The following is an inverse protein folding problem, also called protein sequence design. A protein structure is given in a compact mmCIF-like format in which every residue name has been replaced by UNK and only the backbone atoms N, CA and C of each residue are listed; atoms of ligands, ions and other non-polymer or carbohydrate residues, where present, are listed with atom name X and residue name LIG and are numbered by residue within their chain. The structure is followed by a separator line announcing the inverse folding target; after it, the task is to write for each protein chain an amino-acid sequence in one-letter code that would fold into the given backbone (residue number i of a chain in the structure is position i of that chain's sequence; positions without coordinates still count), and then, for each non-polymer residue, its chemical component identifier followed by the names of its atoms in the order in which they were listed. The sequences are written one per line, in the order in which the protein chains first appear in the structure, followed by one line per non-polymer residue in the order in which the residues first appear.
data_IF_053603077493
#
_entry.id   IF_053603077493
#
_cell.length_a   1.000
_cell.length_b   1.000
_cell.length_c   1.000
_cell.angle_alpha   90.00
_cell.angle_beta   90.00
_cell.angle_gamma   90.00
#
_symmetry.space_group_name_H-M   'P 1'
#
loop_
_entity.id
_entity.type
_entity.pdbx_description
1 polymer ?
#
# COMPACT_ATOMS: atom_id res chain seq x y z
N UNK A 1 1.25 11.04 -8.20
CA UNK A 1 0.76 10.06 -9.49
C UNK A 1 -0.51 9.25 -8.70
N UNK A 2 -1.30 10.02 -9.17
CA UNK A 2 -3.18 9.36 -9.05
C UNK A 2 -3.37 7.88 -9.73
N UNK A 3 -2.50 7.00 -8.87
CA UNK A 3 -3.10 5.56 -9.69
C UNK A 3 -4.28 5.20 -9.45
N UNK A 4 -5.47 5.37 -10.71
CA UNK A 4 -6.45 4.72 -10.19
C UNK A 4 -6.50 3.21 -9.59
N UNK A 5 -6.78 3.07 -8.42
CA UNK A 5 -6.62 1.89 -7.49
C UNK A 5 -8.09 1.18 -7.62
N UNK A 6 -7.77 0.37 -8.45
CA UNK A 6 -9.09 -0.95 -8.24
C UNK A 6 -9.26 -1.21 -7.12
N UNK A 7 -10.35 -1.12 -6.27
CA UNK A 7 -10.82 -1.65 -5.05
C UNK A 7 -10.23 -3.36 -4.77
N UNK A 8 -9.82 -4.00 -4.03
CA UNK A 8 -10.24 -5.39 -4.01
C UNK A 8 -11.07 -6.30 -3.42
N UNK A 9 -11.06 -7.38 -3.46
CA UNK A 9 -12.50 -8.25 -2.94
C UNK A 9 -14.00 -8.12 -3.71
N UNK A 10 -14.93 -7.88 -2.86
CA UNK A 10 -16.50 -8.21 -3.18
C UNK A 10 -16.89 -9.50 -2.55
N UNK A 11 -17.94 -9.54 -2.80
CA UNK A 11 -18.80 -10.74 -2.45
C UNK A 11 -18.16 -11.90 -2.50
N UNK A 12 -18.14 -12.56 -2.01
CA UNK A 12 -17.27 -14.07 -1.98
C UNK A 12 -15.96 -14.39 -2.12
N UNK A 13 -15.44 -13.13 -1.85
CA UNK A 13 -13.95 -12.97 -2.00
C UNK A 13 -13.50 -12.74 -0.30
N UNK A 14 -12.58 -13.52 -0.64
CA UNK A 14 -11.35 -13.10 1.08
C UNK A 14 -10.23 -12.17 0.94
N UNK A 15 -10.41 -11.24 1.98
CA UNK A 15 -9.15 -10.20 2.16
C UNK A 15 -8.70 -10.31 3.16
N UNK A 16 -7.12 -10.55 3.50
CA UNK A 16 -6.41 -10.64 4.92
C UNK A 16 -6.17 -9.24 4.82
N UNK A 17 -6.26 -8.73 6.15
CA UNK A 17 -5.83 -7.15 6.42
C UNK A 17 -4.43 -7.52 7.78
N UNK A 18 -3.68 -6.72 7.64
CA UNK A 18 -2.50 -6.37 9.39
C UNK A 18 -1.62 -5.11 8.72
N UNK A 19 -1.06 -4.78 9.86
CA UNK A 19 -0.34 -3.98 9.48
C UNK A 19 1.18 -4.16 10.20
N UNK A 20 2.24 -3.29 9.34
CA UNK A 20 3.66 -3.88 9.30
C UNK A 20 4.16 -2.79 10.04
N UNK A 21 5.63 -2.53 10.94
CA UNK A 21 6.26 -1.66 10.41
C UNK A 21 7.86 -1.89 10.57
N UNK A 22 8.09 -0.86 9.25
CA UNK A 22 8.92 -0.78 8.88
C UNK A 22 10.31 -0.17 9.05
N UNK A 23 11.28 -0.40 8.51
CA UNK A 23 12.61 0.60 9.30
C UNK A 23 12.89 0.30 10.65
N UNK A 24 12.66 -1.07 11.45
CA UNK A 24 13.28 -1.29 12.45
C UNK A 24 14.83 -1.53 12.54
N UNK A 25 15.62 -1.21 13.67
CA UNK A 25 17.08 -1.68 13.86
C UNK A 25 16.97 -3.29 13.90
N UNK A 26 18.02 -3.44 13.15
CA UNK A 26 18.49 -5.04 13.57
C UNK A 26 19.46 -4.86 14.78
N UNK A 27 18.79 -5.53 15.82
CA UNK A 27 19.65 -5.73 17.11
C UNK A 27 19.81 -5.02 17.90
N UNK A 28 19.14 -3.81 17.91
CA UNK A 28 19.04 -2.30 18.62
C UNK A 28 20.29 -1.83 18.72
N UNK A 29 21.21 -2.10 17.63
CA UNK A 29 22.15 -1.17 17.31
C UNK A 29 22.17 -0.23 16.43
N UNK A 30 23.26 1.05 16.59
CA UNK A 30 22.99 1.95 15.83
C UNK A 30 21.96 3.02 15.74
N UNK A 31 22.27 4.17 15.06
CA UNK A 31 21.18 5.28 14.89
C UNK A 31 19.52 5.03 15.24
N UNK A 32 19.05 5.67 15.40
CA UNK A 32 17.25 5.71 15.86
C UNK A 32 16.68 5.64 14.83
N UNK A 33 15.88 4.44 14.27
CA UNK A 33 15.52 5.25 12.90
C UNK A 33 13.85 5.08 13.38
N UNK A 34 13.63 6.41 12.83
CA UNK A 34 12.22 6.09 13.11
C UNK A 34 11.04 5.37 11.91
N UNK A 35 10.82 4.32 12.03
CA UNK A 35 9.99 3.48 11.75
C UNK A 35 8.51 4.03 11.25
N UNK A 36 8.24 3.21 9.85
CA UNK A 36 7.27 4.06 9.17
C UNK A 36 6.15 2.58 9.41
N UNK A 37 4.83 2.73 10.32
CA UNK A 37 3.81 2.13 9.92
C UNK A 37 2.75 2.13 9.01
N UNK A 38 2.64 0.68 8.14
CA UNK A 38 2.51 0.33 6.98
C UNK A 38 1.23 -0.65 7.17
N UNK A 39 -0.29 -0.37 7.00
CA UNK A 39 -1.20 -0.78 6.82
C UNK A 39 -2.01 -1.42 5.66
N UNK A 40 -1.72 -2.74 5.52
CA UNK A 40 -1.62 -3.26 3.96
C UNK A 40 -2.89 -4.25 4.13
N UNK A 41 -3.55 -4.66 2.88
CA UNK A 41 -4.34 -6.16 2.42
C UNK A 41 -4.49 -6.51 1.03
N UNK A 42 -4.64 -7.80 0.95
CA UNK A 42 -4.22 -8.45 0.40
C UNK A 42 -5.35 -9.67 0.13
N UNK A 43 -5.86 -9.77 -1.35
CA UNK A 43 -6.74 -10.66 -1.62
C UNK A 43 -6.28 -12.57 -2.06
N UNK A 44 -6.76 -13.23 -1.04
CA UNK A 44 -6.39 -14.60 -1.28
C UNK A 44 -6.01 -14.64 -2.81
N UNK A 45 -7.55 -14.70 -3.65
CA UNK A 45 -7.19 -15.78 -5.09
C UNK A 45 -6.45 -15.04 -5.59
N UNK A 46 -5.91 -13.63 -5.93
CA UNK A 46 -5.00 -13.13 -7.27
C UNK A 46 -4.53 -12.73 -6.80
N UNK A 47 -3.97 -12.34 -5.60
CA UNK A 47 -2.99 -11.42 -4.68
C UNK A 47 -3.11 -10.25 -4.71
N UNK A 48 -4.06 -9.09 -5.48
CA UNK A 48 -4.23 -7.99 -5.46
C UNK A 48 -3.93 -7.52 -4.16
N UNK A 49 -3.44 -6.12 -3.70
CA UNK A 49 -3.13 -6.05 -2.56
C UNK A 49 -3.22 -4.58 -2.43
N UNK A 50 -3.02 -4.17 -1.13
CA UNK A 50 -2.94 -2.22 -0.93
C UNK A 50 -2.02 -2.51 0.04
N UNK A 51 -0.88 -0.97 0.08
CA UNK A 51 -0.04 -0.89 1.03
C UNK A 51 0.16 0.67 1.44
N UNK A 52 0.04 1.05 2.36
CA UNK A 52 -0.67 2.53 3.16
C UNK A 52 0.05 2.44 4.02
N UNK A 53 0.96 4.16 4.10
CA UNK A 53 2.03 4.15 5.30
C UNK A 53 0.48 5.10 5.93
N UNK A 54 0.87 4.66 7.27
CA UNK A 54 -0.10 5.57 8.34
C UNK A 54 0.67 6.24 9.36
N UNK A 55 0.40 7.07 9.84
CA UNK A 55 0.60 8.19 10.92
C UNK A 55 0.18 8.09 12.27
N UNK A 56 -1.42 7.30 12.07
CA UNK A 56 -2.03 7.58 13.14
C UNK A 56 -2.65 6.45 13.31
N UNK A 57 -2.32 4.96 14.06
CA UNK A 57 -3.47 4.10 14.19
C UNK A 57 -4.36 3.91 15.18
N UNK A 58 -5.76 4.52 14.41
CA UNK A 58 -7.02 4.73 15.02
C UNK A 58 -7.47 3.64 14.24
N UNK A 59 -8.72 3.56 15.04
CA UNK A 59 -10.50 3.03 13.96
C UNK A 59 -10.64 3.72 12.88
N UNK A 60 -10.60 5.01 13.06
CA UNK A 60 -11.19 5.70 12.17
C UNK A 60 -10.78 5.80 10.53
N UNK A 61 -8.85 6.22 11.47
CA UNK A 61 -7.80 6.27 9.90
C UNK A 61 -8.03 4.89 9.21
N UNK A 62 -7.79 3.46 9.39
CA UNK A 62 -8.02 2.23 9.36
C UNK A 62 -9.37 2.04 8.61
N UNK A 63 -10.34 1.96 9.11
CA UNK A 63 -12.05 2.10 8.35
C UNK A 63 -11.85 2.71 7.01
N UNK A 64 -11.70 3.88 7.45
CA UNK A 64 -11.20 4.79 6.27
C UNK A 64 -11.10 4.12 5.03
N UNK A 65 -9.19 3.54 5.03
CA UNK A 65 -8.72 3.12 4.28
C UNK A 65 -9.32 1.74 3.91
N UNK A 66 -10.18 0.99 4.69
CA UNK A 66 -10.53 -0.19 4.38
C UNK A 66 -11.68 0.22 3.16
N UNK A 67 -12.75 1.15 3.62
CA UNK A 67 -13.62 1.56 2.71
C UNK A 67 -13.49 2.04 1.64
N UNK A 68 -11.89 2.78 1.64
CA UNK A 68 -11.42 3.18 -0.04
C UNK A 68 -10.76 2.12 -0.91
N UNK A 69 -10.07 1.56 -0.67
CA UNK A 69 -9.53 -0.02 -0.97
C UNK A 69 -10.17 -1.36 -0.63
N UNK A 70 -11.27 -2.12 -0.42
CA UNK A 70 -12.13 -3.22 -0.16
C UNK A 70 -13.81 -2.70 -0.44
N UNK A 71 -14.36 -3.65 -1.53
CA UNK A 71 -15.27 -3.59 -1.83
C UNK A 71 -16.22 -4.27 -0.40
N UNK A 72 -17.32 -3.68 -0.37
CA UNK A 72 -18.83 -4.29 0.10
C UNK A 72 -18.75 -5.64 -0.11
N UNK A 73 -19.16 -6.26 1.23
CA UNK A 73 -19.98 -7.64 0.80
C UNK A 73 -18.36 -8.46 0.98
N UNK A 74 -17.12 -8.07 1.19
CA UNK A 74 -16.07 -8.62 1.22
C UNK A 74 -15.82 -9.70 2.50
N UNK A 75 -15.05 -10.77 2.79
CA UNK A 75 -14.80 -11.92 4.02
C UNK A 75 -13.44 -10.97 4.22
N UNK A 76 -13.19 -10.14 5.43
CA UNK A 76 -12.05 -9.51 6.05
C UNK A 76 -11.64 -10.48 7.09
N UNK A 77 -10.32 -10.74 6.97
CA UNK A 77 -9.55 -11.71 8.09
C UNK A 77 -8.40 -10.69 8.51
N UNK A 78 -8.78 -10.29 9.96
CA UNK A 78 -7.47 -9.85 10.73
C UNK A 78 -7.13 -10.43 11.77
N UNK A 79 -6.41 -10.37 12.92
CA UNK A 79 -5.66 -10.33 13.87
C UNK A 79 -7.16 -9.80 14.88
N UNK A 80 -7.08 -10.10 15.65
CA UNK A 80 -8.14 -10.06 16.99
C UNK A 80 -7.84 -8.30 17.87
N UNK A 81 -7.37 -7.39 17.01
CA UNK A 81 -7.30 -6.46 17.84
C UNK A 81 -8.90 -5.48 17.31
N UNK A 82 -8.94 -4.84 18.56
CA UNK A 82 -10.33 -4.06 18.67
C UNK A 82 -10.96 -3.25 17.84
N UNK A 83 -10.19 -2.07 17.10
CA UNK A 83 -10.62 -1.60 16.47
C UNK A 83 -11.14 -2.27 14.75
N UNK A 84 -10.98 -3.28 14.80
CA UNK A 84 -11.59 -4.30 13.78
C UNK A 84 -12.87 -4.10 14.13
N UNK A 85 -13.65 -4.18 15.06
CA UNK A 85 -14.65 -4.93 15.92
C UNK A 85 -16.35 -4.32 14.75
N UNK A 86 -15.84 -3.12 14.48
CA UNK A 86 -17.44 -2.62 13.74
C UNK A 86 -17.04 -2.82 12.10
N UNK A 87 -16.20 -3.51 11.60
CA UNK A 87 -16.17 -3.47 10.57
C UNK A 87 -17.92 -4.82 9.74
N UNK A 88 -17.97 -5.63 10.79
CA UNK A 88 -19.55 -6.35 10.69
C UNK A 88 -20.90 -5.20 10.35
N UNK A 89 -20.69 -3.86 10.71
CA UNK A 89 -21.62 -2.94 10.67
C UNK A 89 -21.26 -2.41 9.88
N UNK A 90 -19.96 -2.15 8.96
CA UNK A 90 -19.71 -1.30 8.10
C UNK A 90 -19.85 -2.00 6.84
N UNK A 91 -20.15 -3.37 6.74
CA UNK A 91 -21.17 -4.25 5.48
C UNK A 91 -19.72 -4.82 5.15
N UNK A 92 -18.51 -5.69 5.62
CA UNK A 92 -18.01 -6.53 5.15
C UNK A 92 -18.68 -7.96 6.44
N UNK A 93 -17.89 -8.83 6.34
CA UNK A 93 -18.18 -10.08 7.27
C UNK A 93 -16.38 -10.43 7.69
N UNK A 94 -16.26 -9.66 8.74
CA UNK A 94 -15.67 -10.12 9.43
C UNK A 94 -14.95 -11.52 10.07
N UNK A 95 -13.59 -11.84 10.11
CA UNK A 95 -13.32 -13.25 11.10
C UNK A 95 -12.00 -12.83 11.59
N UNK A 96 -12.42 -13.46 12.78
CA UNK A 96 -10.52 -12.52 14.04
C UNK A 96 -9.67 -13.78 14.05
N UNK A 97 -8.20 -14.07 13.63
CA UNK A 97 -7.95 -15.43 13.97
C UNK A 97 -6.14 -14.65 15.61
N UNK A 98 -6.96 -16.05 16.19
CA UNK A 98 -5.82 -15.30 17.34
C UNK A 98 -4.65 -15.84 17.46
N UNK A 99 -3.28 -15.32 16.77
CA UNK A 99 -1.87 -15.76 17.00
C UNK A 99 -1.15 -16.35 18.28
N UNK A 100 -2.15 -15.60 19.10
CA UNK A 100 -1.58 -16.58 20.85
C UNK A 100 -2.00 -17.75 20.74
N UNK A 101 -3.23 -18.42 20.20
CA UNK A 101 -3.92 -19.45 20.58
C UNK A 101 -3.50 -20.27 19.42
N UNK A 102 -3.73 -19.92 18.18
CA UNK A 102 -3.46 -20.96 16.81
C UNK A 102 -3.18 -20.25 15.69
N UNK A 103 -2.48 -20.50 15.21
CA UNK A 103 -1.71 -20.14 13.66
C UNK A 103 -3.17 -19.82 12.47
N UNK A 104 -3.95 -21.01 12.96
CA UNK A 104 -5.20 -21.22 11.82
C UNK A 104 -6.27 -21.27 12.47
N UNK A 105 -7.20 -20.66 12.72
CA UNK A 105 -8.60 -21.17 13.59
C UNK A 105 -8.77 -22.25 13.19
N UNK A 106 -9.26 -23.49 14.05
CA UNK A 106 -9.64 -24.52 13.77
C UNK A 106 -11.06 -24.67 13.36
N UNK A 107 -12.17 -23.71 13.64
CA UNK A 107 -13.24 -23.83 12.89
C UNK A 107 -13.78 -23.00 11.81
N UNK A 108 -13.13 -22.15 11.48
CA UNK A 108 -13.41 -21.48 10.76
C UNK A 108 -12.01 -21.73 9.11
N UNK A 109 -11.34 -22.21 9.44
CA UNK A 109 -10.08 -21.86 9.09
C UNK A 109 -9.33 -20.86 8.53
N UNK A 110 -10.00 -19.62 9.22
CA UNK A 110 -9.02 -18.30 8.82
C UNK A 110 -7.97 -18.35 9.23
N UNK A 111 -6.32 -17.26 8.95
CA UNK A 111 -5.83 -17.61 9.48
C UNK A 111 -4.73 -15.94 8.53
N UNK A 112 -3.85 -15.84 8.37
CA UNK A 112 -3.57 -14.48 7.80
C UNK A 112 -2.03 -14.89 6.88
N UNK A 113 -1.54 -15.63 6.62
CA UNK A 113 -0.20 -16.18 5.91
C UNK A 113 -0.15 -15.85 4.92
N UNK A 114 -1.17 -15.23 4.15
CA UNK A 114 -1.21 -15.01 3.10
C UNK A 114 -0.27 -12.86 2.70
N UNK A 115 -1.01 -12.32 3.91
CA UNK A 115 -0.56 -11.06 4.08
C UNK A 115 0.81 -11.21 5.35
N UNK A 116 1.14 -11.71 6.10
CA UNK A 116 2.61 -11.59 5.97
C UNK A 116 3.87 -12.33 5.20
N UNK A 117 3.09 -13.17 4.42
CA UNK A 117 4.12 -13.21 3.38
C UNK A 117 4.12 -12.23 2.37
N UNK A 118 2.99 -11.55 2.26
CA UNK A 118 2.96 -10.24 1.59
C UNK A 118 4.18 -9.30 1.60
N UNK A 119 3.85 -9.21 3.47
CA UNK A 119 5.07 -8.41 4.19
C UNK A 119 6.51 -8.81 4.03
N UNK A 120 6.91 -9.83 3.83
CA UNK A 120 8.53 -10.56 3.81
C UNK A 120 8.52 -10.10 2.39
N UNK A 121 7.53 -9.85 1.04
CA UNK A 121 8.11 -9.85 -0.43
C UNK A 121 8.48 -7.67 -0.50
N UNK A 122 7.91 -7.35 0.48
CA UNK A 122 7.58 -6.13 0.69
C UNK A 122 8.41 -5.27 1.17
N UNK A 123 8.97 -5.73 2.86
CA UNK A 123 10.83 -5.74 3.11
C UNK A 123 11.98 -5.71 2.42
N UNK A 124 11.58 -7.11 1.67
CA UNK A 124 12.75 -7.69 0.61
C UNK A 124 12.84 -6.84 -0.26
N UNK A 125 12.09 -5.51 -1.19
CA UNK A 125 11.92 -4.85 -2.17
C UNK A 125 12.58 -3.79 -1.59
N UNK A 126 12.77 -3.47 0.19
CA UNK A 126 13.00 -2.00 0.03
C UNK A 126 14.92 -2.25 0.12
N UNK A 127 15.78 -1.18 -0.36
CA UNK A 127 16.75 -0.53 -0.50
C UNK A 127 17.34 -0.84 1.10
N UNK A 128 18.63 -1.44 1.66
CA UNK A 128 18.52 -1.23 2.97
C UNK A 128 19.22 0.28 3.71
N UNK A 129 20.10 0.91 2.66
CA UNK A 129 20.48 2.26 2.98
C UNK A 129 19.49 3.44 2.36
N UNK A 130 19.43 4.58 3.32
CA UNK A 130 18.94 5.72 2.99
C UNK A 130 17.00 5.90 3.28
N UNK A 131 16.53 5.05 3.43
CA UNK A 131 15.23 4.47 4.36
C UNK A 131 14.50 6.13 4.84
N UNK A 132 14.68 6.89 4.19
CA UNK A 132 13.76 8.60 4.82
C UNK A 132 12.50 8.11 4.67
N UNK A 133 11.24 8.79 5.71
CA UNK A 133 10.53 8.29 6.11
C UNK A 133 9.27 8.73 5.23
N UNK A 134 9.44 9.86 4.09
CA UNK A 134 8.53 10.54 3.55
C UNK A 134 8.76 9.86 2.11
N UNK A 135 9.54 9.03 1.96
CA UNK A 135 9.57 7.85 0.50
C UNK A 135 9.09 6.63 0.39
N UNK A 136 8.13 6.07 2.00
CA UNK A 136 7.97 5.14 1.97
C UNK A 136 6.30 5.02 0.98
N UNK A 137 5.51 5.98 0.62
CA UNK A 137 4.68 6.36 -0.11
C UNK A 137 5.10 5.24 -0.86
N UNK A 138 6.20 6.25 -1.91
CA UNK A 138 6.74 5.97 -3.40
C UNK A 138 6.94 4.42 -3.47
N UNK A 139 7.61 3.58 -2.11
CA UNK A 139 8.11 2.63 -2.15
C UNK A 139 7.43 1.46 -2.33
N UNK A 140 5.98 2.12 -1.66
CA UNK A 140 4.29 0.89 -1.25
C UNK A 140 4.08 0.80 -2.79
N UNK A 141 3.53 2.20 -3.36
CA UNK A 141 3.09 2.23 -4.91
C UNK A 141 4.32 1.37 -6.09
N UNK A 142 5.55 1.85 -5.68
CA UNK A 142 6.18 0.48 -6.64
C UNK A 142 6.10 -0.71 -6.02
N UNK A 143 5.92 -1.02 -5.30
CA UNK A 143 5.52 -2.87 -4.56
C UNK A 143 4.01 -2.94 -5.07
N UNK A 144 3.22 -2.33 -5.23
CA UNK A 144 1.70 -2.55 -5.49
C UNK A 144 1.93 -3.00 -7.32
N UNK A 145 2.83 -1.92 -7.93
CA UNK A 145 2.16 -1.44 -9.25
C UNK A 145 3.24 -2.78 -9.40
N UNK A 146 4.27 -3.34 -9.31
CA UNK A 146 5.14 -4.12 -9.63
C UNK A 146 4.39 -5.76 -9.91
N UNK A 147 3.47 -5.86 -8.33
CA UNK A 147 3.02 -6.94 -8.25
C UNK A 147 1.40 -6.78 -9.29
N UNK A 148 0.63 -5.60 -9.45
CA UNK A 148 -0.23 -5.69 -10.45
C UNK A 148 0.42 -5.89 -11.66
N UNK A 149 1.24 -5.48 -12.16
CA UNK A 149 1.65 -6.06 -13.57
C UNK A 149 2.03 -7.70 -13.62
N UNK A 150 2.64 -7.94 -12.49
CA UNK A 150 2.80 -9.70 -12.69
C UNK A 150 1.46 -10.60 -12.53
N UNK A 151 0.45 -9.97 -11.75
CA UNK A 151 -1.03 -10.26 -11.54
C UNK A 151 -1.40 -10.25 -12.92
N UNK A 152 -1.22 -9.34 -13.99
CA UNK A 152 -1.72 -9.22 -15.22
C UNK A 152 -1.31 -9.63 -16.38
N UNK A 153 -0.10 -10.32 -16.49
CA UNK A 153 1.12 -10.96 -16.80
C UNK A 153 1.43 -9.73 -17.91
N UNK A 154 1.64 -8.17 -16.96
CA UNK A 154 2.21 -7.05 -18.22
C UNK A 154 3.69 -6.84 -17.57
N UNK A 155 3.99 -6.77 -18.86
CA UNK A 155 5.72 -5.76 -18.58
C UNK A 155 5.34 -4.23 -18.21
N UNK A 156 6.67 -4.54 -16.32
CA UNK A 156 6.55 -3.01 -16.10
C UNK A 156 6.58 -2.07 -16.63
N UNK A 157 8.27 -1.79 -17.35
CA UNK A 157 8.64 -0.82 -18.49
C UNK A 157 7.16 -0.57 -19.16
N UNK A 158 7.07 -1.54 -20.22
CA UNK A 158 5.71 -0.52 -20.91
C UNK A 158 4.46 -0.23 -20.32
N UNK A 159 4.12 -0.84 -19.24
CA UNK A 159 3.23 -0.70 -18.51
C UNK A 159 3.33 0.86 -18.00
N UNK A 160 4.60 1.18 -17.47
CA UNK A 160 4.91 2.29 -16.32
C UNK A 160 5.06 3.38 -17.74
N UNK A 161 5.48 3.13 -18.76
CA UNK A 161 5.39 4.02 -19.84
C UNK A 161 4.12 4.62 -20.47
N UNK A 162 3.32 3.73 -20.69
CA UNK A 162 1.48 3.63 -21.27
C UNK A 162 0.99 4.29 -19.88
N UNK A 163 1.42 4.35 -19.13
CA UNK A 163 0.74 5.38 -17.43
C UNK A 163 1.00 6.50 -17.68
N UNK A 164 2.20 7.04 -17.67
CA UNK A 164 3.07 8.08 -17.62
C UNK A 164 2.81 8.75 -19.15
N UNK A 165 2.11 8.39 -20.06
CA UNK A 165 1.65 8.71 -21.43
C UNK A 165 0.47 9.25 -20.83
N UNK A 166 -0.23 8.36 -20.10
CA UNK A 166 -2.04 9.12 -20.29
C UNK A 166 -2.17 10.45 -18.30
N UNK A 167 -0.77 10.40 -18.20
CA UNK A 167 -1.06 11.64 -17.35
C UNK A 167 -0.12 12.75 -18.09
N UNK A 168 0.99 12.69 -19.21
CA UNK A 168 1.16 13.28 -19.92
C UNK A 168 0.21 14.01 -21.11
N UNK A 169 -0.01 14.92 -21.24
CA UNK A 169 -0.25 15.60 -22.56
C UNK A 169 0.41 16.39 -23.22
N UNK A 170 1.19 16.32 -23.86
CA UNK A 170 2.30 17.26 -24.45
C UNK A 170 1.09 18.18 -25.42
N UNK A 171 -0.03 18.32 -25.60
CA UNK A 171 -0.24 19.67 -25.96
C UNK A 171 -1.33 20.50 -24.71
N UNK A 172 -1.02 20.57 -23.58
CA UNK A 172 -1.35 21.10 -22.77
C UNK A 172 -0.59 22.69 -22.04
N UNK A 173 1.01 21.62 -22.77
CA UNK A 173 2.02 22.45 -22.20
C UNK A 173 2.43 23.36 -23.15
N UNK A 174 1.81 23.33 -24.78
CA UNK A 174 2.78 24.54 -25.81
C UNK A 174 1.60 25.62 -25.65
N UNK A 175 0.84 26.09 -24.89
CA UNK A 175 0.02 27.39 -24.43
C UNK A 175 0.62 28.38 -23.53
N UNK A 176 0.80 27.68 -22.56
CA UNK A 176 1.79 28.58 -21.56
C UNK A 176 2.91 29.00 -21.92
N UNK A 177 3.55 30.11 -23.12
CA UNK A 177 4.78 30.42 -23.29
C UNK A 177 5.59 30.74 -22.23
N UNK A 178 6.65 29.84 -22.54
CA UNK A 178 8.13 30.34 -21.80
C UNK A 178 8.11 31.73 -21.92
N UNK A 179 7.73 33.13 -21.12
CA UNK A 179 8.40 34.03 -20.75
C UNK A 179 9.56 33.75 -20.41
N UNK A 180 10.63 33.78 -21.44
CA UNK A 180 12.17 34.10 -21.17
C UNK A 180 12.06 35.42 -20.78
N UNK A 181 12.11 35.69 -19.68
CA UNK A 181 12.73 37.24 -19.45
C UNK A 181 14.04 37.26 -19.98
N UNK A 182 14.68 37.39 -20.77
CA UNK A 182 15.90 37.89 -21.05
C UNK A 182 16.48 39.03 -19.69
N UNK A 183 17.22 38.22 -18.70
CA UNK A 183 17.61 39.25 -17.75
C UNK A 183 19.38 39.63 -18.33
N UNK A 184 19.44 41.18 -19.06
CA UNK A 184 19.99 41.47 -19.05
C UNK A 184 21.66 41.65 -17.97
N UNK A 185 22.30 40.74 -18.81
CA UNK A 185 23.43 41.02 -18.27
C UNK A 185 24.88 42.19 -18.59
N UNK A 186 24.15 43.44 -18.58
CA UNK A 186 25.10 44.61 -18.54
C UNK A 186 25.97 44.98 -17.15
N UNK A 187 27.22 44.28 -16.74
CA UNK A 187 27.37 45.58 -16.04
C UNK A 187 28.59 44.65 -14.93
N UNK A 188 30.12 44.14 -16.03
CA UNK A 188 31.03 44.26 -14.78
C UNK A 188 31.96 45.28 -15.65
N UNK A 189 32.56 46.33 -15.03
CA UNK A 189 33.64 47.38 -14.69
C UNK A 189 34.25 46.78 -13.17
#
# INVERSE_FOLDING_TARGET
MIIHHEKIGGVGKTVEIDESKFGKRKYHRGHAVEGQWIFGGIQRDNGACFLIPVEKWDKETLLAIIKQWVLPGTQIISDCWKSYDCLNDEGFIHFKVNHSVNFKDPNTGAHTNTVEGMWRHAKALLSQYSRKKHFYGGYMAEFMFLKKCRILNLDPIIEFFRLAGNLYDPNKYNNDGLDVSEDDDTDII
#
